data_IF_521447248613
#
_entry.id   IF_521447248613
#
_cell.length_a   1.000
_cell.length_b   1.000
_cell.length_c   1.000
_cell.angle_alpha   90.00
_cell.angle_beta   90.00
_cell.angle_gamma   90.00
#
_symmetry.space_group_name_H-M   'P 1'
#
loop_
_entity.id
_entity.type
_entity.pdbx_description
1 polymer ?
#
# COMPACT_ATOMS: atom_id res chain seq x y z
N UNK A 1 11.88 29.75 -26.16
CA UNK A 1 11.86 28.41 -26.10
C UNK A 1 12.80 27.49 -25.35
N UNK A 2 12.23 27.65 -23.38
CA UNK A 2 13.16 27.11 -22.85
C UNK A 2 12.70 25.72 -22.41
N UNK A 3 13.71 24.38 -23.15
CA UNK A 3 13.40 23.35 -22.83
C UNK A 3 13.96 22.81 -21.36
N UNK A 4 12.85 23.08 -20.23
CA UNK A 4 12.85 22.14 -19.02
C UNK A 4 13.35 21.13 -19.53
N UNK A 5 14.06 20.63 -18.96
CA UNK A 5 14.36 18.97 -18.93
C UNK A 5 13.55 18.32 -17.93
N UNK A 6 11.67 18.06 -18.04
CA UNK A 6 11.02 17.62 -17.05
C UNK A 6 11.88 16.15 -17.59
N UNK A 7 12.10 15.54 -16.73
CA UNK A 7 12.67 14.61 -15.62
C UNK A 7 11.17 13.19 -16.47
N UNK A 8 11.47 12.16 -17.31
CA UNK A 8 10.71 11.08 -17.17
C UNK A 8 10.12 10.69 -16.06
N UNK A 9 8.88 9.90 -16.16
CA UNK A 9 7.75 8.69 -15.25
C UNK A 9 9.01 7.45 -15.55
N UNK A 10 8.69 6.72 -14.12
CA UNK A 10 9.09 5.30 -14.56
C UNK A 10 8.48 4.59 -13.09
N UNK A 11 7.85 3.14 -13.45
CA UNK A 11 7.12 2.74 -12.27
C UNK A 11 8.27 1.23 -11.94
N UNK A 12 8.65 1.29 -10.90
CA UNK A 12 9.15 0.43 -10.33
C UNK A 12 8.25 -0.47 -9.37
N UNK A 13 8.82 -1.88 -9.28
CA UNK A 13 7.92 -3.17 -8.87
C UNK A 13 8.95 -3.21 -7.86
N UNK A 14 8.92 -2.84 -6.60
CA UNK A 14 9.83 -3.72 -5.44
C UNK A 14 9.24 -4.60 -4.40
N UNK A 15 10.53 -5.49 -4.17
CA UNK A 15 9.78 -6.32 -3.82
C UNK A 15 10.75 -6.15 -2.41
N UNK A 16 9.72 -6.34 -0.69
CA UNK A 16 10.09 -6.45 0.12
C UNK A 16 9.61 -7.55 0.98
N UNK A 17 10.03 -7.83 2.19
CA UNK A 17 10.00 -9.19 2.70
C UNK A 17 9.68 -9.05 4.41
N UNK A 18 8.64 -9.28 4.48
CA UNK A 18 8.15 -8.76 6.21
C UNK A 18 8.22 -10.70 6.62
N UNK A 19 8.53 -10.55 7.88
CA UNK A 19 8.92 -11.51 8.96
C UNK A 19 8.61 -11.33 10.41
N UNK A 20 8.12 -11.85 11.06
CA UNK A 20 7.51 -11.79 12.61
C UNK A 20 8.60 -12.85 13.09
N UNK A 21 8.83 -12.50 14.53
CA UNK A 21 10.16 -13.44 15.00
C UNK A 21 9.35 -14.87 16.17
N UNK A 22 9.42 -15.88 15.50
CA UNK A 22 8.49 -16.82 16.00
C UNK A 22 7.95 -17.90 14.90
N UNK A 23 7.81 -16.78 14.12
CA UNK A 23 6.14 -17.35 13.02
C UNK A 23 7.52 -18.13 11.74
N UNK A 24 6.74 -19.32 10.95
CA UNK A 24 8.12 -19.81 9.55
C UNK A 24 7.29 -19.39 8.10
N UNK A 25 6.59 -18.87 8.65
CA UNK A 25 6.09 -17.54 7.25
C UNK A 25 6.84 -16.62 7.11
N UNK A 26 6.71 -16.08 6.02
CA UNK A 26 7.00 -14.54 5.60
C UNK A 26 5.83 -13.86 4.80
N UNK A 27 5.70 -12.88 4.52
CA UNK A 27 4.72 -12.08 3.75
C UNK A 27 5.94 -10.94 2.97
N UNK A 28 5.38 -11.15 1.06
CA UNK A 28 6.02 -10.55 0.50
C UNK A 28 5.23 -9.53 0.08
N UNK A 29 5.62 -7.97 -0.05
CA UNK A 29 4.82 -7.15 -0.52
C UNK A 29 5.49 -6.78 -2.43
N UNK A 30 4.77 -6.52 -2.81
CA UNK A 30 5.39 -6.15 -4.46
C UNK A 30 5.04 -4.73 -4.38
N UNK A 31 5.44 -3.75 -3.79
CA UNK A 31 5.09 -2.31 -3.92
C UNK A 31 5.59 -1.98 -5.40
N UNK A 32 4.37 -1.01 -6.10
CA UNK A 32 4.79 -0.04 -7.19
C UNK A 32 4.74 1.50 -7.08
N UNK A 33 5.93 1.93 -7.32
CA UNK A 33 6.09 2.99 -7.34
C UNK A 33 6.52 4.38 -8.49
N UNK A 34 6.25 5.09 -8.32
CA UNK A 34 6.31 6.07 -9.56
C UNK A 34 7.65 7.03 -9.13
N UNK A 35 8.53 7.09 -9.99
CA UNK A 35 9.58 7.43 -9.80
C UNK A 35 9.99 8.37 -10.96
N UNK A 36 10.24 9.77 -11.01
CA UNK A 36 10.82 10.72 -11.82
C UNK A 36 12.04 10.65 -11.65
N UNK A 37 12.66 11.21 -12.86
CA UNK A 37 14.19 10.73 -13.41
C UNK A 37 14.62 10.95 -14.66
N UNK A 38 15.80 11.35 -14.94
CA UNK A 38 16.34 12.45 -16.14
C UNK A 38 16.51 11.12 -16.94
N UNK A 39 17.00 9.63 -16.71
CA UNK A 39 17.25 8.13 -17.07
C UNK A 39 17.18 7.22 -16.27
N UNK A 40 16.53 6.07 -17.18
CA UNK A 40 16.95 4.77 -16.37
C UNK A 40 17.72 4.34 -15.40
N UNK A 41 19.20 4.71 -15.80
CA UNK A 41 20.08 4.64 -14.22
C UNK A 41 19.53 5.22 -13.38
N UNK A 42 19.06 6.71 -13.28
CA UNK A 42 19.10 7.45 -11.85
C UNK A 42 17.50 6.82 -11.61
N UNK A 43 17.12 6.36 -12.36
CA UNK A 43 15.59 5.76 -11.81
C UNK A 43 15.57 4.28 -11.07
N UNK A 44 16.60 3.38 -11.81
CA UNK A 44 17.01 2.46 -10.80
C UNK A 44 17.86 2.82 -9.15
N UNK A 45 19.01 3.02 -9.45
CA UNK A 45 19.30 3.91 -7.93
C UNK A 45 18.41 4.65 -7.29
N UNK A 46 17.56 5.71 -7.49
CA UNK A 46 16.10 6.03 -6.68
C UNK A 46 15.04 5.00 -6.34
N UNK A 47 15.02 4.06 -6.72
CA UNK A 47 14.50 3.18 -6.91
C UNK A 47 15.14 2.35 -5.30
N UNK A 48 16.30 1.81 -5.65
CA UNK A 48 17.40 1.75 -4.86
C UNK A 48 17.14 1.60 -3.26
N UNK A 49 17.69 3.00 -3.69
CA UNK A 49 17.38 4.13 -2.38
C UNK A 49 16.16 3.97 -1.80
N UNK A 50 15.22 4.22 -2.30
CA UNK A 50 13.86 4.18 -1.89
C UNK A 50 13.42 3.01 -1.10
N UNK A 51 13.47 2.20 -1.73
CA UNK A 51 13.62 0.56 -1.16
C UNK A 51 14.24 0.27 0.16
N UNK A 52 15.67 0.54 -0.17
CA UNK A 52 15.98 0.65 1.53
C UNK A 52 15.86 1.09 2.42
N UNK A 53 15.88 2.53 2.00
CA UNK A 53 14.69 3.37 2.97
C UNK A 53 13.87 2.86 3.84
N UNK A 54 12.95 1.57 3.02
CA UNK A 54 11.90 1.45 3.86
C UNK A 54 11.94 -0.02 4.94
N UNK A 55 13.26 -0.40 4.96
CA UNK A 55 14.03 -1.22 5.66
C UNK A 55 13.68 -0.80 7.29
N UNK A 56 12.40 -1.82 7.63
CA UNK A 56 12.79 -1.15 9.52
C UNK A 56 12.31 -2.69 9.85
N UNK A 57 12.51 -2.57 11.23
CA UNK A 57 12.24 -3.35 12.64
C UNK A 57 11.56 -2.85 13.76
N UNK A 58 10.89 -3.19 14.29
CA UNK A 58 9.97 -3.13 15.34
C UNK A 58 9.48 -4.18 16.22
N UNK A 59 8.82 -3.75 17.38
CA UNK A 59 8.28 -4.85 18.22
C UNK A 59 6.66 -4.85 18.02
N UNK A 60 5.74 -5.57 17.60
CA UNK A 60 4.43 -5.62 17.28
C UNK A 60 3.81 -5.75 18.84
N UNK A 61 2.40 -5.81 19.09
CA UNK A 61 1.50 -5.89 20.34
C UNK A 61 2.52 -7.21 21.12
N UNK A 62 2.22 -8.24 20.39
CA UNK A 62 2.43 -9.35 20.89
C UNK A 62 4.08 -9.16 21.35
N UNK A 63 4.96 -8.53 21.70
CA UNK A 63 6.47 -8.33 21.92
C UNK A 63 7.33 -8.75 20.80
N UNK A 64 6.87 -8.94 19.70
CA UNK A 64 7.75 -9.99 18.51
C UNK A 64 8.35 -8.85 18.11
N UNK A 65 9.60 -9.40 17.49
CA UNK A 65 10.40 -8.63 16.50
C UNK A 65 9.72 -9.02 15.37
N UNK A 66 8.97 -7.66 14.47
CA UNK A 66 9.05 -7.55 12.98
C UNK A 66 9.77 -6.76 12.13
N UNK A 67 10.49 -7.45 11.22
CA UNK A 67 11.26 -7.07 10.22
C UNK A 67 11.16 -6.93 8.69
N UNK A 68 11.08 -5.83 7.95
CA UNK A 68 10.49 -5.75 6.91
C UNK A 68 12.19 -5.25 6.18
N UNK A 69 12.36 -5.85 5.07
CA UNK A 69 14.01 -5.93 4.31
C UNK A 69 13.19 -6.21 2.61
N UNK A 70 13.47 -4.81 2.14
CA UNK A 70 13.21 -4.93 0.93
C UNK A 70 14.66 -5.82 0.44
N UNK A 71 14.39 -6.19 -1.09
CA UNK A 71 15.19 -7.13 -2.01
C UNK A 71 15.64 -7.39 -2.81
N UNK A 72 15.07 -5.94 -3.84
CA UNK A 72 15.30 -5.51 -5.04
C UNK A 72 14.05 -5.19 -5.85
N UNK A 73 14.34 -5.01 -7.32
CA UNK A 73 13.22 -4.79 -7.88
C UNK A 73 13.10 -5.91 -8.97
N UNK A 74 11.46 -5.70 -8.97
CA UNK A 74 11.08 -7.05 -9.70
C UNK A 74 11.35 -6.42 -11.42
N UNK A 75 10.49 -5.61 -11.68
CA UNK A 75 10.54 -4.43 -12.83
C UNK A 75 11.12 -3.18 -12.43
N UNK A 76 11.34 -2.78 -13.78
CA UNK A 76 11.33 -1.16 -13.53
C UNK A 76 10.78 -0.30 -15.13
N UNK A 77 9.91 0.28 -15.66
CA UNK A 77 9.36 0.42 -16.36
C UNK A 77 9.14 1.96 -16.92
N UNK A 78 9.36 2.42 -18.25
CA UNK A 78 10.09 4.10 -18.36
C UNK A 78 8.29 4.28 -18.82
N UNK A 79 7.69 5.55 -18.59
CA UNK A 79 6.23 5.55 -18.76
C UNK A 79 6.65 6.99 -19.77
N UNK A 80 6.36 6.65 -21.22
CA UNK A 80 6.56 7.68 -22.63
C UNK A 80 5.48 8.94 -22.37
N UNK A 81 4.60 8.31 -21.76
CA UNK A 81 3.30 9.07 -21.84
C UNK A 81 3.25 10.80 -20.58
N UNK A 82 2.82 11.29 -20.84
CA UNK A 82 2.52 12.32 -19.33
C UNK A 82 1.09 11.77 -18.69
N UNK A 83 1.22 11.76 -17.07
CA UNK A 83 0.53 10.89 -16.72
C UNK A 83 -0.50 11.79 -16.23
N UNK A 84 -1.92 11.46 -17.25
CA UNK A 84 -3.05 11.99 -16.91
C UNK A 84 -4.15 11.25 -16.94
N UNK A 85 -5.35 11.56 -16.74
CA UNK A 85 -6.64 10.40 -16.91
C UNK A 85 -6.68 9.61 -18.00
N UNK A 86 -6.91 8.15 -17.83
CA UNK A 86 -6.75 6.90 -18.50
C UNK A 86 -5.35 7.29 -18.81
N UNK A 87 -4.80 7.42 -18.85
CA UNK A 87 -3.16 7.21 -19.33
C UNK A 87 -2.48 5.45 -18.84
N UNK A 88 -2.10 5.23 -19.36
CA UNK A 88 -1.13 3.56 -19.27
C UNK A 88 -0.55 3.69 -18.54
N UNK A 89 0.02 2.94 -17.53
CA UNK A 89 1.29 3.23 -16.28
C UNK A 89 2.04 1.98 -16.97
N UNK A 90 1.53 0.83 -17.27
CA UNK A 90 2.15 -0.04 -18.30
C UNK A 90 1.27 -1.62 -18.86
N UNK A 91 1.71 -2.35 -19.63
CA UNK A 91 0.92 -3.56 -20.23
C UNK A 91 1.67 -4.72 -20.42
N UNK A 92 1.30 -5.96 -20.39
CA UNK A 92 1.53 -6.90 -20.10
C UNK A 92 0.75 -7.54 -21.76
N UNK A 93 1.62 -8.05 -22.23
CA UNK A 93 0.89 -9.28 -23.74
C UNK A 93 1.31 -11.01 -23.27
N UNK A 94 0.45 -11.29 -23.61
CA UNK A 94 -0.12 -12.78 -23.91
C UNK A 94 -0.35 -13.26 -25.27
N UNK A 95 0.50 -13.83 -26.28
CA UNK A 95 0.09 -14.41 -27.31
C UNK A 95 -0.70 -16.25 -27.09
N UNK A 96 -1.76 -16.05 -27.79
CA UNK A 96 -2.05 -17.66 -27.78
C UNK A 96 -3.14 -17.95 -26.87
N UNK A 97 -3.63 -17.39 -25.70
CA UNK A 97 -4.44 -17.68 -24.70
C UNK A 97 -5.87 -18.52 -25.30
N UNK A 98 -6.30 -19.12 -24.90
CA UNK A 98 -7.73 -19.81 -25.12
C UNK A 98 -9.01 -18.39 -24.22
N UNK A 99 -10.17 -18.89 -24.65
CA UNK A 99 -11.34 -18.31 -24.00
C UNK A 99 -11.51 -18.05 -22.26
N UNK A 100 -10.75 -19.46 -21.81
CA UNK A 100 -11.30 -19.88 -20.64
C UNK A 100 -9.92 -19.21 -19.50
N UNK A 101 -8.77 -18.83 -20.26
CA UNK A 101 -7.47 -18.31 -19.40
C UNK A 101 -7.60 -16.71 -19.85
N UNK A 102 -8.31 -16.12 -20.67
CA UNK A 102 -9.01 -14.97 -20.55
C UNK A 102 -10.06 -14.32 -19.78
N UNK A 103 -11.09 -15.18 -19.80
CA UNK A 103 -11.93 -15.03 -18.93
C UNK A 103 -11.41 -15.60 -17.72
N UNK A 104 -10.78 -15.82 -17.34
CA UNK A 104 -10.05 -15.97 -15.81
C UNK A 104 -9.13 -14.63 -15.83
N UNK A 105 -8.65 -13.79 -16.37
CA UNK A 105 -8.27 -12.17 -16.33
C UNK A 105 -9.34 -11.48 -16.19
N UNK A 106 -10.32 -11.76 -15.75
CA UNK A 106 -11.71 -10.90 -15.67
C UNK A 106 -12.40 -11.20 -14.37
N UNK A 107 -11.99 -9.99 -13.22
CA UNK A 107 -12.72 -10.25 -11.90
C UNK A 107 -14.37 -9.67 -12.34
N UNK A 108 -15.68 -10.06 -11.40
CA UNK A 108 -16.38 -9.66 -11.58
C UNK A 108 -16.34 -8.18 -10.63
N UNK A 109 -17.50 -7.04 -10.62
CA UNK A 109 -17.23 -5.87 -10.14
C UNK A 109 -17.02 -5.48 -8.91
N UNK A 110 -17.81 -6.63 -8.03
CA UNK A 110 -17.73 -7.33 -6.38
C UNK A 110 -16.68 -7.38 -6.35
N UNK A 111 -15.46 -8.40 -7.08
CA UNK A 111 -14.14 -8.54 -7.13
C UNK A 111 -13.10 -7.69 -6.66
N UNK A 112 -13.15 -6.30 -7.26
CA UNK A 112 -12.34 -5.97 -7.93
C UNK A 112 -11.77 -5.12 -6.39
N UNK A 113 -10.63 -4.61 -6.35
CA UNK A 113 -10.16 -4.04 -5.05
C UNK A 113 -10.89 -2.79 -4.38
N UNK A 114 -11.51 -2.25 -5.56
CA UNK A 114 -11.88 -0.54 -5.05
C UNK A 114 -13.46 -1.23 -4.49
N UNK A 115 -14.15 -1.91 -5.03
CA UNK A 115 -15.67 -2.38 -4.67
C UNK A 115 -15.78 -3.71 -3.58
N UNK A 116 -14.80 -4.50 -3.45
CA UNK A 116 -14.65 -5.39 -2.64
C UNK A 116 -14.97 -4.96 -1.53
N UNK A 117 -16.27 -5.29 -0.18
CA UNK A 117 -16.33 -5.22 1.33
C UNK A 117 -15.12 -6.87 1.51
N UNK A 118 -14.18 -5.24 2.35
CA UNK A 118 -12.99 -6.11 3.04
C UNK A 118 -13.82 -7.19 4.43
N UNK A 119 -13.87 -8.30 4.52
CA UNK A 119 -14.13 -9.19 5.05
C UNK A 119 -13.03 -9.55 6.29
N UNK A 120 -12.80 -9.18 7.52
CA UNK A 120 -11.43 -9.76 8.09
C UNK A 120 -11.26 -11.13 7.98
N UNK A 121 -12.10 -12.47 7.58
CA UNK A 121 -11.46 -13.58 7.35
C UNK A 121 -11.01 -13.99 6.12
N UNK A 122 -10.83 -13.01 4.88
CA UNK A 122 -10.31 -12.99 3.45
C UNK A 122 -8.87 -13.23 4.09
N UNK A 123 -7.98 -14.94 3.91
CA UNK A 123 -6.63 -15.03 4.48
C UNK A 123 -6.03 -15.29 2.57
N UNK A 124 -7.00 -14.17 1.62
CA UNK A 124 -6.46 -14.37 0.17
C UNK A 124 -4.72 -13.54 0.01
N UNK A 125 -3.39 -14.80 -0.21
CA UNK A 125 -2.34 -14.09 -0.22
C UNK A 125 -2.30 -12.96 -1.57
N UNK A 126 -3.09 -13.27 -2.21
CA UNK A 126 -3.12 -12.23 -3.92
C UNK A 126 -3.85 -11.22 -3.95
N UNK A 127 -4.81 -10.37 -2.73
CA UNK A 127 -5.40 -9.41 -2.30
C UNK A 127 -4.23 -8.57 -1.67
N UNK A 128 -4.75 -7.41 -2.87
CA UNK A 128 -3.45 -6.18 -2.39
C UNK A 128 -3.64 -5.66 -0.84
N UNK A 129 -2.99 -5.66 0.10
CA UNK A 129 -3.35 -4.79 1.21
C UNK A 129 -2.99 -3.61 1.22
N UNK A 130 -4.50 -3.14 0.51
CA UNK A 130 -4.65 -1.45 0.40
C UNK A 130 -4.84 -1.03 2.41
N UNK A 131 -4.87 -1.52 3.47
CA UNK A 131 -4.51 -1.18 4.71
C UNK A 131 -3.36 -0.38 5.18
N UNK A 132 -2.58 -0.38 4.01
CA UNK A 132 -1.04 0.33 4.40
C UNK A 132 -1.06 1.43 3.58
N UNK A 133 -2.61 2.11 3.23
CA UNK A 133 -2.49 3.44 2.18
C UNK A 133 -2.78 4.42 3.97
N UNK A 134 -3.23 4.07 4.76
CA UNK A 134 -3.21 5.18 6.07
C UNK A 134 -1.95 5.17 6.61
N UNK A 135 -1.14 4.34 6.73
CA UNK A 135 0.40 4.76 7.32
C UNK A 135 1.01 6.01 6.27
N UNK A 136 0.55 5.65 4.82
CA UNK A 136 1.63 6.57 4.52
C UNK A 136 1.13 8.38 4.51
N UNK A 137 -0.18 8.32 4.65
CA UNK A 137 -0.67 9.81 5.03
C UNK A 137 -0.56 10.31 5.77
N UNK A 138 -0.65 9.23 7.16
CA UNK A 138 -0.33 9.88 8.51
C UNK A 138 1.44 10.05 8.59
N UNK A 139 2.43 9.26 7.78
CA UNK A 139 4.13 9.76 7.88
C UNK A 139 4.41 10.74 6.50
N UNK A 140 3.66 11.23 5.72
CA UNK A 140 3.50 12.14 5.29
C UNK A 140 3.23 13.93 5.75
N UNK A 141 2.41 13.73 6.89
CA UNK A 141 2.29 14.87 7.57
C UNK A 141 3.19 15.26 8.69
N UNK A 142 4.50 14.64 8.54
CA UNK A 142 5.52 14.86 9.74
C UNK A 142 6.89 15.69 9.01
N UNK A 143 6.82 16.56 7.75
CA UNK A 143 7.48 17.28 7.37
C UNK A 143 7.91 18.42 6.97
N UNK A 144 6.48 19.21 7.30
CA UNK A 144 5.44 19.99 7.43
C UNK A 144 5.80 20.73 8.37
N UNK A 145 6.68 21.18 9.03
CA UNK A 145 6.84 22.07 10.06
C UNK A 145 7.13 23.23 9.67
N UNK A 146 7.46 24.77 9.38
CA UNK A 146 6.46 25.36 10.15
C UNK A 146 6.39 26.73 8.96
N UNK A 147 5.73 28.07 8.90
CA UNK A 147 4.54 28.49 10.13
C UNK A 147 3.23 29.04 9.95
N UNK A 148 2.41 28.68 10.90
CA UNK A 148 0.95 29.64 11.17
C UNK A 148 0.21 29.83 10.70
N UNK A 149 -1.03 29.57 10.40
CA UNK A 149 -1.27 30.20 11.53
C UNK A 149 -3.22 29.01 11.76
N UNK A 150 -3.70 29.46 13.27
CA UNK A 150 -4.88 28.55 13.80
C UNK A 150 -6.28 28.45 13.07
N UNK A 151 -6.62 26.98 13.20
CA UNK A 151 -8.20 27.08 13.83
C UNK A 151 -8.38 25.48 14.31
N UNK A 152 -8.33 25.25 15.27
CA UNK A 152 -9.27 24.80 16.11
C UNK A 152 -10.55 24.07 16.25
N UNK A 153 -10.93 23.16 17.15
CA UNK A 153 -12.12 22.05 16.66
C UNK A 153 -11.96 20.99 16.74
N UNK A 154 -10.48 19.99 16.91
CA UNK A 154 -10.81 18.40 16.83
C UNK A 154 -11.01 17.81 18.15
N UNK A 155 -11.50 17.02 18.72
CA UNK A 155 -11.54 16.47 20.23
C UNK A 155 -10.80 15.38 20.39
N UNK A 156 -9.66 15.78 21.50
CA UNK A 156 -8.50 15.26 21.80
C UNK A 156 -9.00 13.98 22.22
N UNK A 157 -8.51 12.94 21.03
CA UNK A 157 -8.59 11.64 20.86
C UNK A 157 -7.27 10.73 21.71
N UNK A 158 -7.73 9.76 22.93
CA UNK A 158 -7.20 9.58 24.18
C UNK A 158 -5.94 8.50 22.68
N UNK A 159 -4.92 8.65 23.29
CA UNK A 159 -3.45 7.78 22.93
C UNK A 159 -3.77 6.20 23.43
N UNK A 160 -4.30 6.12 24.15
CA UNK A 160 -5.09 4.47 24.73
C UNK A 160 -5.97 4.23 23.89
N UNK A 161 -6.97 4.26 23.43
CA UNK A 161 -8.05 4.14 22.42
C UNK A 161 -8.11 3.73 21.44
N UNK A 162 -6.69 4.25 20.78
CA UNK A 162 -6.22 4.12 19.64
C UNK A 162 -5.44 2.51 19.80
N UNK A 163 -4.62 2.75 20.69
CA UNK A 163 -3.90 1.55 20.92
C UNK A 163 -4.69 0.06 21.33
N UNK A 164 -5.61 0.35 21.75
CA UNK A 164 -6.94 -0.62 22.17
C UNK A 164 -7.10 -1.10 20.78
N UNK A 165 -7.31 -0.42 20.57
CA UNK A 165 -8.31 -0.79 18.66
C UNK A 165 -7.51 -1.27 17.80
N UNK A 166 -6.21 -1.14 17.90
CA UNK A 166 -5.37 -1.69 16.79
C UNK A 166 -4.72 -3.20 17.62
N UNK A 167 -5.16 -3.41 18.52
CA UNK A 167 -5.20 -4.51 19.19
C UNK A 167 -6.22 -5.10 19.55
N UNK A 168 -7.72 -4.83 19.27
CA UNK A 168 -8.29 -5.15 19.20
C UNK A 168 -8.72 -6.10 18.16
N UNK A 169 -8.53 -5.44 16.59
CA UNK A 169 -7.95 -6.05 15.54
C UNK A 169 -7.12 -6.57 15.08
N UNK A 170 -5.78 -6.85 15.84
CA UNK A 170 -5.07 -8.18 15.78
C UNK A 170 -4.89 -9.35 16.67
N UNK A 171 -6.05 -9.38 17.34
CA UNK A 171 -6.63 -10.38 18.26
C UNK A 171 -8.10 -11.76 17.85
N UNK A 172 -9.06 -11.19 17.13
CA UNK A 172 -9.92 -11.74 16.50
C UNK A 172 -10.92 -11.27 17.74
N UNK A 173 -10.82 -10.07 18.77
CA UNK A 173 -12.00 -10.49 19.59
C UNK A 173 -13.28 -9.87 19.45
N UNK A 174 -14.63 -10.50 19.99
CA UNK A 174 -16.18 -10.26 19.75
C UNK A 174 -16.94 -9.00 19.38
N UNK A 175 -16.79 -8.33 18.73
CA UNK A 175 -18.18 -6.99 18.45
C UNK A 175 -19.02 -7.02 19.76
N UNK A 176 -18.93 -5.90 20.16
CA UNK A 176 -20.25 -5.48 20.64
C UNK A 176 -21.02 -5.28 19.82
N UNK A 177 -22.39 -6.10 19.59
CA UNK A 177 -23.69 -5.72 19.09
C UNK A 177 -24.09 -4.58 20.31
N UNK A 178 -23.82 -3.54 19.12
CA UNK A 178 -24.69 -2.26 19.37
C UNK A 178 -26.05 -2.72 18.47
N UNK A 179 -27.13 -3.17 19.36
CA UNK A 179 -28.81 -3.74 19.21
C UNK A 179 -29.13 -2.35 18.88
N UNK A 180 -29.66 -2.37 17.84
CA UNK A 180 -30.39 -1.49 16.93
C UNK A 180 -31.66 -2.16 16.73
N UNK A 181 -32.36 -1.53 17.95
CA UNK A 181 -33.50 -1.82 18.53
C UNK A 181 -34.93 -2.23 17.34
N UNK A 182 -35.36 -2.92 16.76
CA UNK A 182 -36.93 -3.04 16.67
C UNK A 182 -37.87 -1.75 16.65
N UNK A 183 -38.09 -1.15 15.99
CA UNK A 183 -39.22 0.07 15.68
C UNK A 183 -40.27 -0.43 15.17
N UNK A 184 -41.35 -1.22 15.33
CA UNK A 184 -42.22 -1.46 14.84
C UNK A 184 -43.17 -0.26 15.31
N UNK A 185 -43.66 0.36 13.71
CA UNK A 185 -45.30 0.71 14.01
C UNK A 185 -45.83 1.25 12.66
#
# INVERSE_FOLDING_TARGET
MGSSRQGKWYVAEMVEVIRVEGESKNVVHRNFVLIRAGSAEEAYQKALDGGKKGDMTYENPQGQRVTASFRGLSNLTEIYTELEDGEEITYYQWVGLDEEEIQSMISPKEDLDVFRSWNEDDDDPDTPDIRARGFAEILSLQEESMPLEKEDDLDEIDPRDVLAEAERILRGGPRDSHDIGEDRH
#
